data_IF_739394926346
#
_entry.id   IF_739394926346
#
_cell.length_a   1.000
_cell.length_b   1.000
_cell.length_c   1.000
_cell.angle_alpha   90.00
_cell.angle_beta   90.00
_cell.angle_gamma   90.00
#
_symmetry.space_group_name_H-M   'P 1'
#
loop_
_entity.id
_entity.type
_entity.pdbx_description
1 polymer ?
#
# COMPACT_ATOMS: atom_id res chain seq x y z
N UNK A 1 39.56 24.31 -43.03
CA UNK A 1 40.25 23.73 -41.89
C UNK A 1 39.85 24.20 -40.03
N UNK A 2 38.61 23.89 -39.56
CA UNK A 2 38.34 23.85 -38.30
C UNK A 2 38.04 22.86 -37.24
N UNK A 3 38.57 21.92 -36.93
CA UNK A 3 37.61 21.01 -36.03
C UNK A 3 37.05 21.60 -35.07
N UNK A 4 35.52 20.83 -34.88
CA UNK A 4 34.59 21.00 -34.36
C UNK A 4 34.58 19.85 -32.89
N UNK A 5 35.20 19.85 -31.65
CA UNK A 5 35.04 18.93 -30.92
C UNK A 5 33.47 18.74 -30.49
N UNK A 6 32.85 18.25 -30.60
CA UNK A 6 31.37 17.54 -29.97
C UNK A 6 31.49 16.92 -28.69
N UNK A 7 31.35 18.00 -27.61
CA UNK A 7 31.38 17.35 -26.16
C UNK A 7 30.06 16.44 -25.83
N UNK A 8 30.25 15.74 -26.23
CA UNK A 8 28.99 14.66 -25.90
C UNK A 8 28.63 14.84 -24.15
N UNK A 9 27.79 15.53 -23.68
CA UNK A 9 27.26 15.65 -22.59
C UNK A 9 26.49 14.45 -22.29
N UNK A 10 27.20 13.46 -21.14
CA UNK A 10 26.35 12.64 -20.78
C UNK A 10 25.75 12.62 -19.81
N UNK A 11 24.45 12.25 -20.16
CA UNK A 11 23.25 12.17 -18.91
C UNK A 11 23.35 11.40 -18.22
N UNK A 12 23.52 11.53 -16.85
CA UNK A 12 23.35 10.83 -15.61
C UNK A 12 21.72 10.31 -15.91
N UNK A 13 21.73 9.15 -16.11
CA UNK A 13 20.21 8.02 -15.98
C UNK A 13 19.95 8.85 -14.28
N UNK A 14 18.76 9.32 -13.90
CA UNK A 14 18.41 9.97 -12.57
C UNK A 14 17.93 8.18 -12.41
N UNK A 15 18.49 7.14 -11.49
CA UNK A 15 17.53 6.21 -11.55
C UNK A 15 16.55 6.35 -10.30
N UNK A 16 15.22 5.92 -10.71
CA UNK A 16 14.05 6.41 -10.40
C UNK A 16 14.40 5.55 -8.85
N UNK A 17 13.37 5.98 -8.21
CA UNK A 17 13.33 5.13 -6.64
C UNK A 17 13.01 3.77 -6.80
N UNK A 18 11.91 3.32 -7.98
CA UNK A 18 11.09 2.40 -8.36
C UNK A 18 12.42 1.14 -8.86
N UNK A 19 13.68 1.29 -8.90
CA UNK A 19 14.49 0.83 -8.69
C UNK A 19 15.24 -0.04 -7.62
N UNK A 20 15.08 1.10 -6.62
CA UNK A 20 14.92 -0.05 -4.75
C UNK A 20 14.39 -0.72 -4.41
N UNK A 21 12.92 -0.39 -4.94
CA UNK A 21 11.70 -0.97 -4.63
C UNK A 21 11.55 -2.86 -5.15
N UNK A 22 12.27 -2.52 -6.55
CA UNK A 22 12.34 -3.19 -7.54
C UNK A 22 13.58 -4.30 -6.93
N UNK A 23 14.41 -3.48 -6.62
CA UNK A 23 15.58 -4.55 -6.03
C UNK A 23 15.67 -4.86 -4.73
N UNK A 24 14.57 -4.43 -3.58
CA UNK A 24 14.33 -5.53 -2.58
C UNK A 24 13.45 -6.87 -2.83
N UNK A 25 12.49 -6.80 -4.16
CA UNK A 25 12.17 -7.77 -5.00
C UNK A 25 12.65 -8.70 -5.23
N UNK A 26 13.96 -8.79 -5.63
CA UNK A 26 14.85 -9.39 -7.17
C UNK A 26 15.85 -10.38 -5.98
N UNK A 27 16.18 -9.86 -5.09
CA UNK A 27 17.12 -10.53 -3.88
C UNK A 27 17.33 -12.11 -4.26
N UNK A 28 15.35 -12.45 -4.05
CA UNK A 28 15.26 -14.09 -3.55
C UNK A 28 15.39 -14.99 -4.13
N UNK A 29 15.52 -14.39 -6.01
CA UNK A 29 15.41 -15.12 -6.81
C UNK A 29 16.66 -15.88 -7.06
N UNK A 30 17.65 -15.70 -6.91
CA UNK A 30 18.87 -15.91 -6.74
C UNK A 30 19.81 -16.99 -6.20
N UNK A 31 18.60 -18.28 -5.40
CA UNK A 31 19.65 -19.30 -5.17
C UNK A 31 19.46 -19.91 -5.75
N UNK A 32 19.77 -20.53 -7.16
CA UNK A 32 20.13 -21.33 -8.08
C UNK A 32 20.59 -22.47 -7.42
N UNK A 33 19.95 -23.29 -7.82
CA UNK A 33 20.02 -24.43 -7.99
C UNK A 33 20.73 -25.24 -9.27
N UNK A 34 22.32 -25.34 -9.13
CA UNK A 34 22.88 -26.13 -9.70
C UNK A 34 22.07 -27.68 -9.74
N UNK A 35 22.00 -28.63 -11.20
CA UNK A 35 21.91 -29.79 -11.23
C UNK A 35 23.01 -30.31 -11.31
N UNK A 36 23.90 -30.63 -10.66
CA UNK A 36 25.11 -31.59 -10.91
C UNK A 36 24.55 -33.47 -10.42
N UNK A 37 24.22 -33.85 -11.45
CA UNK A 37 23.52 -35.30 -11.26
C UNK A 37 24.83 -36.28 -10.27
N UNK A 38 24.14 -37.05 -9.55
CA UNK A 38 24.57 -37.88 -8.92
C UNK A 38 23.71 -38.79 -8.78
N UNK A 39 23.88 -40.17 -9.05
CA UNK A 39 22.79 -41.81 -9.01
C UNK A 39 23.25 -41.83 -7.91
N UNK A 40 21.75 -42.43 -7.15
CA UNK A 40 21.73 -43.03 -6.27
C UNK A 40 21.88 -44.61 -6.27
N UNK A 41 22.12 -44.67 -4.61
CA UNK A 41 22.03 -46.01 -4.20
C UNK A 41 20.54 -45.97 -3.15
N UNK A 42 20.08 -47.07 -2.98
CA UNK A 42 18.86 -46.68 -2.90
C UNK A 42 18.69 -47.50 -1.04
N UNK A 43 17.78 -47.18 -0.51
CA UNK A 43 18.02 -47.12 1.06
C UNK A 43 16.77 -46.55 1.77
N UNK A 44 15.47 -47.17 2.16
CA UNK A 44 14.47 -46.62 2.56
C UNK A 44 14.75 -46.11 4.12
N UNK A 45 14.26 -45.06 4.52
CA UNK A 45 13.56 -44.16 5.75
C UNK A 45 12.98 -43.02 5.34
N UNK A 46 11.24 -43.10 5.30
CA UNK A 46 10.40 -42.09 5.39
C UNK A 46 10.46 -41.42 6.74
N UNK A 47 11.22 -40.32 6.09
CA UNK A 47 11.17 -39.29 7.39
C UNK A 47 10.34 -37.97 6.48
N UNK A 48 9.52 -36.61 7.17
CA UNK A 48 9.54 -35.88 6.26
C UNK A 48 10.17 -34.86 5.83
N UNK A 49 10.02 -34.05 4.68
CA UNK A 49 11.09 -33.42 3.73
C UNK A 49 11.48 -32.05 4.52
N UNK A 50 13.13 -32.34 5.19
CA UNK A 50 13.78 -31.19 5.44
C UNK A 50 13.72 -30.28 5.18
N UNK A 51 13.34 -29.21 5.84
CA UNK A 51 13.21 -27.75 5.53
C UNK A 51 15.02 -27.09 4.95
N UNK A 52 14.94 -26.45 3.76
CA UNK A 52 15.78 -25.85 3.22
C UNK A 52 17.00 -25.11 3.81
N UNK A 53 16.30 -24.58 5.26
CA UNK A 53 17.09 -23.38 5.90
C UNK A 53 17.34 -23.89 6.83
N UNK A 54 17.55 -25.05 7.45
CA UNK A 54 18.09 -26.11 8.70
C UNK A 54 17.77 -25.03 10.12
N UNK A 55 16.38 -24.80 10.40
CA UNK A 55 16.34 -24.46 11.61
C UNK A 55 15.10 -25.23 12.20
N UNK A 56 15.65 -26.20 13.58
CA UNK A 56 14.82 -26.46 14.18
C UNK A 56 14.18 -25.99 15.08
N UNK A 57 13.04 -25.89 15.24
CA UNK A 57 12.47 -25.13 16.07
C UNK A 57 11.68 -25.85 16.76
N UNK A 58 12.16 -26.24 18.17
CA UNK A 58 11.65 -27.18 19.63
C UNK A 58 10.66 -26.23 20.12
N UNK A 59 9.63 -26.76 20.08
CA UNK A 59 8.52 -26.17 21.09
C UNK A 59 8.69 -25.81 22.79
N UNK A 60 8.73 -25.13 23.35
CA UNK A 60 8.80 -24.91 24.53
C UNK A 60 7.67 -26.19 25.74
N UNK A 61 8.28 -26.29 26.66
CA UNK A 61 7.04 -27.39 27.19
C UNK A 61 6.07 -26.08 27.78
N UNK A 62 4.43 -27.08 28.07
CA UNK A 62 3.49 -26.30 28.39
C UNK A 62 3.56 -25.74 29.19
N UNK A 63 2.91 -24.48 29.17
CA UNK A 63 2.34 -23.78 30.75
C UNK A 63 1.01 -24.09 31.02
N UNK A 64 0.43 -24.59 31.82
CA UNK A 64 -0.85 -24.64 31.71
C UNK A 64 -1.67 -23.59 32.15
N UNK A 65 -2.70 -23.42 31.49
CA UNK A 65 -3.38 -21.99 31.52
C UNK A 65 -4.76 -22.03 32.47
N UNK A 66 -4.38 -22.06 33.67
CA UNK A 66 -5.50 -21.66 34.67
C UNK A 66 -6.42 -20.62 34.01
N UNK A 67 -8.14 -21.10 34.64
CA UNK A 67 -9.03 -20.45 33.77
C UNK A 67 -8.86 -19.06 34.52
N UNK A 68 -9.62 -18.20 33.76
CA UNK A 68 -9.91 -16.83 33.68
C UNK A 68 -11.47 -16.79 33.64
N UNK A 69 -12.12 -15.87 34.62
CA UNK A 69 -13.88 -16.04 34.35
C UNK A 69 -14.35 -14.91 33.48
N UNK A 70 -15.26 -15.34 32.43
CA UNK A 70 -15.96 -14.41 31.65
C UNK A 70 -16.57 -13.02 32.24
N UNK A 71 -16.21 -12.05 31.62
CA UNK A 71 -17.05 -10.93 31.94
C UNK A 71 -18.61 -10.80 31.60
N UNK A 72 -19.46 -11.14 32.45
CA UNK A 72 -20.39 -11.19 31.82
C UNK A 72 -20.82 -9.65 30.94
N UNK A 73 -21.45 -10.04 30.04
CA UNK A 73 -21.77 -9.04 28.90
C UNK A 73 -22.89 -8.02 29.66
N UNK A 74 -22.72 -6.96 30.22
CA UNK A 74 -24.32 -6.00 30.38
C UNK A 74 -24.06 -4.59 29.75
N UNK A 75 -24.91 -3.93 28.97
CA UNK A 75 -24.81 -2.98 28.63
C UNK A 75 -24.44 -2.62 27.05
N UNK A 76 -25.37 -2.42 25.84
CA UNK A 76 -25.52 -2.10 24.45
C UNK A 76 -25.60 -0.65 24.62
N UNK A 77 -24.23 -0.06 24.70
CA UNK A 77 -23.94 1.37 23.39
C UNK A 77 -23.57 1.32 22.04
N UNK A 78 -24.25 0.86 21.71
CA UNK A 78 -24.16 0.96 19.88
C UNK A 78 -23.36 1.66 19.20
N UNK A 79 -21.97 2.48 19.77
CA UNK A 79 -20.49 2.91 18.86
C UNK A 79 -20.05 1.74 18.77
N UNK A 80 -19.99 1.26 17.37
CA UNK A 80 -18.92 0.73 16.27
C UNK A 80 -17.82 1.24 16.72
N UNK A 81 -16.71 1.17 17.96
CA UNK A 81 -15.42 1.94 18.35
C UNK A 81 -15.05 1.57 16.66
N UNK A 82 -15.12 2.28 15.65
CA UNK A 82 -14.27 2.61 14.06
C UNK A 82 -12.70 1.98 14.63
N UNK A 83 -12.67 0.88 14.47
CA UNK A 83 -11.17 0.14 14.66
C UNK A 83 -9.79 1.50 13.62
N UNK A 84 -8.90 1.72 14.61
CA UNK A 84 -7.96 2.75 13.90
C UNK A 84 -7.30 2.47 13.38
N UNK A 85 -7.33 2.87 11.72
CA UNK A 85 -6.31 2.55 10.50
C UNK A 85 -5.15 2.96 10.88
N UNK A 86 -3.99 2.64 9.88
CA UNK A 86 -2.66 2.75 9.91
C UNK A 86 -2.27 3.25 8.37
N UNK A 87 -1.72 4.74 7.99
CA UNK A 87 -1.10 4.48 7.11
C UNK A 87 0.07 4.29 6.67
N UNK A 88 1.22 3.53 6.09
CA UNK A 88 2.22 3.08 5.97
C UNK A 88 3.31 4.32 5.52
N UNK A 89 3.49 5.31 6.88
CA UNK A 89 4.94 5.88 6.45
C UNK A 89 6.07 5.75 5.72
N UNK A 90 6.98 4.50 6.32
CA UNK A 90 8.03 3.91 5.52
C UNK A 90 7.93 2.22 5.63
N UNK A 91 8.69 1.95 5.26
CA UNK A 91 8.77 0.78 4.66
C UNK A 91 10.66 0.18 4.81
N UNK A 92 10.87 -0.74 5.79
CA UNK A 92 11.91 -1.39 6.43
C UNK A 92 11.71 -2.43 5.74
N UNK A 93 12.76 -2.69 4.55
CA UNK A 93 13.05 -4.33 4.06
C UNK A 93 14.24 -4.65 4.55
N UNK A 94 14.80 -5.98 4.56
CA UNK A 94 15.81 -6.83 4.78
C UNK A 94 15.65 -8.36 4.46
N UNK A 95 16.58 -8.63 2.88
CA UNK A 95 16.30 -9.78 2.18
C UNK A 95 16.66 -11.23 3.23
N UNK A 96 17.15 -10.87 4.13
CA UNK A 96 17.60 -11.88 5.28
C UNK A 96 16.34 -12.18 5.79
N UNK A 97 15.42 -11.50 6.36
CA UNK A 97 14.48 -11.29 7.21
C UNK A 97 14.31 -10.26 8.34
N UNK A 98 13.65 -9.74 8.58
CA UNK A 98 13.73 -9.05 10.00
C UNK A 98 13.84 -9.91 11.07
N UNK A 99 14.51 -9.82 12.02
CA UNK A 99 14.56 -10.51 13.33
C UNK A 99 13.32 -10.12 14.37
N UNK A 100 12.53 -11.19 15.16
CA UNK A 100 12.32 -10.66 16.18
C UNK A 100 12.67 -9.22 16.78
N UNK A 101 14.06 -9.38 17.90
CA UNK A 101 14.84 -8.40 18.30
C UNK A 101 15.07 -6.99 17.69
N UNK A 102 14.94 -7.26 16.23
CA UNK A 102 14.81 -5.90 15.79
C UNK A 102 13.56 -4.97 15.37
N UNK A 103 12.48 -6.05 15.09
CA UNK A 103 11.23 -5.65 15.29
C UNK A 103 10.62 -5.09 16.40
N UNK A 104 11.03 -5.55 17.63
CA UNK A 104 11.03 -5.44 19.08
C UNK A 104 11.76 -4.22 19.30
N UNK A 105 12.63 -3.54 18.66
CA UNK A 105 13.68 -2.18 18.94
C UNK A 105 12.84 -1.34 17.72
N UNK A 106 12.43 -1.86 16.60
CA UNK A 106 12.07 -0.55 15.69
C UNK A 106 10.33 -0.23 16.31
N UNK A 107 9.53 -1.49 16.92
CA UNK A 107 8.50 -0.88 17.83
C UNK A 107 8.68 0.10 19.14
N UNK A 108 9.72 0.24 19.41
CA UNK A 108 10.05 0.84 20.99
C UNK A 108 10.30 2.13 20.71
N UNK A 109 10.79 2.60 18.77
CA UNK A 109 11.46 4.04 18.41
C UNK A 109 10.78 5.01 18.91
N UNK A 110 11.42 6.05 19.44
CA UNK A 110 10.18 7.27 19.45
C UNK A 110 10.08 7.91 18.01
N UNK A 111 8.47 7.86 17.72
CA UNK A 111 7.96 8.07 16.64
C UNK A 111 7.59 7.18 15.99
N UNK A 112 7.61 6.15 16.28
CA UNK A 112 6.73 4.71 15.83
C UNK A 112 5.28 5.00 16.26
N UNK A 113 4.25 5.19 15.85
CA UNK A 113 2.95 4.67 16.47
C UNK A 113 2.45 3.28 16.01
N UNK A 114 2.78 2.66 14.97
CA UNK A 114 2.28 0.94 15.07
C UNK A 114 3.43 0.32 14.13
N UNK A 115 3.80 -1.03 14.08
CA UNK A 115 4.86 -1.71 13.45
C UNK A 115 3.94 -3.01 12.69
N UNK A 116 4.19 -3.17 11.49
CA UNK A 116 3.11 -4.85 10.94
C UNK A 116 4.45 -4.98 10.64
N UNK A 117 5.33 -6.11 10.81
CA UNK A 117 6.18 -7.26 9.83
C UNK A 117 4.97 -8.20 8.89
N UNK A 118 5.71 -8.38 7.54
CA UNK A 118 5.17 -8.63 6.42
C UNK A 118 6.26 -9.77 5.55
N UNK A 119 6.13 -10.98 4.78
CA UNK A 119 6.63 -11.57 4.19
C UNK A 119 6.70 -10.78 2.64
N UNK A 120 7.85 -11.48 1.89
CA UNK A 120 7.74 -10.64 0.50
C UNK A 120 8.23 -11.20 -0.47
N UNK A 121 7.85 -11.52 -1.60
CA UNK A 121 8.91 -11.59 -2.43
C UNK A 121 8.69 -11.59 -3.89
N UNK A 122 9.43 -11.59 -5.21
CA UNK A 122 8.75 -11.51 -6.46
C UNK A 122 8.14 -12.90 -6.77
N UNK A 123 7.22 -13.33 -7.47
CA UNK A 123 6.50 -14.41 -7.47
C UNK A 123 5.96 -14.14 -8.95
N UNK A 124 5.79 -15.31 -9.79
CA UNK A 124 5.29 -15.21 -11.63
C UNK A 124 3.52 -15.17 -11.30
N UNK A 125 2.46 -14.54 -11.40
CA UNK A 125 1.24 -15.18 -11.28
C UNK A 125 0.97 -14.54 -12.93
N UNK A 126 -0.29 -15.60 -13.18
CA UNK A 126 -0.68 -15.74 -14.31
C UNK A 126 0.28 -16.06 -15.64
N UNK A 127 2.27 -16.04 -15.42
CA UNK A 127 3.13 -15.85 -16.23
C UNK A 127 3.88 -14.82 -16.14
N UNK A 128 3.30 -13.38 -15.62
CA UNK A 128 3.50 -12.46 -15.12
C UNK A 128 4.14 -11.99 -13.53
N UNK A 129 5.28 -11.15 -13.90
CA UNK A 129 6.13 -10.82 -12.93
C UNK A 129 4.87 -10.11 -11.99
N UNK A 130 5.17 -10.17 -10.00
CA UNK A 130 4.05 -9.44 -9.62
C UNK A 130 5.14 -9.60 -7.55
N UNK A 131 5.29 -8.37 -7.19
CA UNK A 131 5.24 -8.25 -6.04
C UNK A 131 4.49 -8.47 -5.37
N UNK A 132 4.66 -9.81 -4.13
CA UNK A 132 3.48 -10.41 -3.10
C UNK A 132 3.90 -10.02 -1.88
N UNK A 133 3.04 -9.67 -1.09
CA UNK A 133 3.53 -9.32 0.36
C UNK A 133 2.53 -10.92 1.18
N UNK A 134 3.21 -11.37 1.87
CA UNK A 134 2.15 -12.10 2.86
C UNK A 134 2.27 -11.73 3.84
N UNK A 135 1.10 -11.68 4.69
CA UNK A 135 0.34 -10.99 5.46
C UNK A 135 -0.56 -11.81 6.67
N UNK A 136 -0.97 -11.22 7.74
CA UNK A 136 -2.04 -11.89 8.40
C UNK A 136 -3.14 -10.99 8.07
N UNK A 137 -4.15 -11.57 7.45
CA UNK A 137 -5.50 -10.94 6.96
C UNK A 137 -5.89 -9.89 8.26
N UNK A 138 -6.28 -10.24 9.28
CA UNK A 138 -6.50 -9.79 10.74
C UNK A 138 -5.72 -8.17 10.91
N UNK A 139 -3.96 -8.19 11.36
CA UNK A 139 -3.25 -7.55 11.46
C UNK A 139 -3.28 -6.43 9.84
N UNK A 140 -3.44 -6.95 8.88
CA UNK A 140 -2.82 -6.04 7.75
C UNK A 140 -4.43 -5.12 6.97
N UNK A 141 -5.30 -5.64 7.51
CA UNK A 141 -6.73 -4.77 7.59
C UNK A 141 -6.66 -3.52 7.92
N UNK A 142 -6.23 -3.37 8.89
CA UNK A 142 -6.20 -2.40 9.70
C UNK A 142 -4.74 -1.26 8.77
N UNK A 143 -4.20 -1.44 7.89
CA UNK A 143 -2.91 -0.78 7.44
C UNK A 143 -3.51 -0.62 5.71
N UNK A 144 -4.92 -0.89 5.29
CA UNK A 144 -5.67 -0.47 4.14
C UNK A 144 -6.43 0.63 3.97
N UNK A 145 -6.72 1.55 3.18
CA UNK A 145 -7.77 2.14 3.40
C UNK A 145 -8.98 1.56 3.86
N UNK A 146 -10.32 2.96 4.05
CA UNK A 146 -11.11 2.82 5.16
C UNK A 146 -12.16 1.81 3.97
N UNK A 147 -12.10 1.78 2.77
CA UNK A 147 -12.65 1.00 1.67
C UNK A 147 -12.14 -0.39 1.69
N UNK A 148 -11.55 -0.98 1.59
CA UNK A 148 -10.62 -2.07 1.81
C UNK A 148 -10.94 -2.49 2.95
N UNK A 149 -10.34 -1.97 3.78
CA UNK A 149 -10.78 -2.58 5.47
C UNK A 149 -11.95 -2.50 5.40
N UNK A 150 -13.02 -1.95 5.42
CA UNK A 150 -14.71 -2.52 5.28
C UNK A 150 -14.90 -3.42 4.73
N UNK A 151 -14.28 -3.95 4.01
CA UNK A 151 -14.54 -5.29 2.54
C UNK A 151 -14.42 -6.64 3.21
N UNK A 152 -15.48 -7.31 3.66
CA UNK A 152 -15.95 -8.92 4.38
C UNK A 152 -15.14 -9.39 3.70
N UNK A 153 -15.80 -9.29 2.49
CA UNK A 153 -15.48 -10.49 1.55
C UNK A 153 -14.48 -10.61 1.04
N UNK A 154 -13.11 -9.89 0.49
CA UNK A 154 -12.32 -9.15 0.58
C UNK A 154 -10.94 -10.05 1.23
N UNK A 155 -11.44 -9.48 3.14
CA UNK A 155 -11.10 -10.41 4.08
C UNK A 155 -11.08 -12.05 4.34
N UNK A 156 -12.46 -12.03 3.71
CA UNK A 156 -12.57 -13.66 4.09
C UNK A 156 -11.97 -14.62 3.36
N UNK A 157 -11.71 -13.80 1.86
CA UNK A 157 -11.14 -14.68 0.86
C UNK A 157 -9.94 -14.63 1.41
N UNK A 158 -9.19 -13.63 1.15
CA UNK A 158 -7.80 -13.71 1.94
C UNK A 158 -7.39 -14.88 2.77
N UNK A 159 -8.08 -14.86 3.71
CA UNK A 159 -8.18 -15.72 5.21
C UNK A 159 -8.84 -17.22 4.31
N UNK A 160 -9.03 -17.55 3.43
CA UNK A 160 -9.20 -19.01 2.52
C UNK A 160 -7.78 -18.81 1.97
N UNK A 161 -7.04 -18.10 1.67
CA UNK A 161 -5.78 -18.57 1.32
C UNK A 161 -5.96 -18.12 -0.43
N UNK A 162 -7.02 -17.31 -0.67
CA UNK A 162 -7.13 -16.80 -1.87
C UNK A 162 -6.20 -15.63 -2.10
N UNK A 163 -5.70 -15.41 -3.49
CA UNK A 163 -4.63 -14.46 -3.98
C UNK A 163 -5.81 -13.31 -4.12
N UNK A 164 -5.65 -11.89 -3.63
CA UNK A 164 -5.85 -10.39 -2.88
C UNK A 164 -4.77 -9.38 -4.22
N UNK A 165 -5.16 -8.86 -4.86
CA UNK A 165 -4.11 -8.00 -5.93
C UNK A 165 -5.02 -6.55 -5.63
N UNK A 166 -4.16 -5.52 -6.33
CA UNK A 166 -4.55 -4.03 -6.72
C UNK A 166 -5.40 -4.38 -7.88
N UNK A 167 -6.23 -3.33 -8.05
CA UNK A 167 -6.72 -3.25 -9.76
C UNK A 167 -6.01 -3.24 -10.73
N UNK A 168 -4.73 -2.61 -10.69
CA UNK A 168 -3.64 -2.16 -11.37
C UNK A 168 -3.03 -3.34 -11.46
N UNK A 169 -3.09 -4.59 -10.68
CA UNK A 169 -1.94 -5.76 -11.03
C UNK A 169 -2.97 -6.53 -11.29
N UNK A 170 -4.67 -6.72 -11.14
CA UNK A 170 -5.46 -7.49 -11.72
C UNK A 170 -5.66 -7.43 -13.07
N UNK A 171 -5.57 -6.33 -13.90
CA UNK A 171 -5.90 -5.68 -15.13
C UNK A 171 -4.88 -6.30 -15.93
N UNK A 172 -3.37 -5.74 -15.15
CA UNK A 172 -2.12 -5.98 -15.69
C UNK A 172 -1.53 -7.70 -15.86
N UNK A 173 -2.37 -8.56 -15.22
CA UNK A 173 -1.86 -10.12 -15.23
C UNK A 173 -3.25 -11.00 -14.89
N UNK A 174 -4.03 -9.71 -15.71
CA UNK A 174 -5.07 -10.37 -16.67
C UNK A 174 -6.28 -11.77 -15.52
N UNK A 175 -6.25 -10.90 -14.04
CA UNK A 175 -7.34 -11.82 -13.32
C UNK A 175 -8.79 -11.35 -13.17
N UNK A 176 -9.38 -12.70 -13.34
CA UNK A 176 -10.58 -12.59 -13.22
C UNK A 176 -11.56 -12.92 -12.11
N UNK A 177 -12.18 -12.31 -10.95
CA UNK A 177 -12.42 -12.66 -9.24
C UNK A 177 -13.44 -14.35 -9.69
N UNK A 178 -13.09 -15.23 -8.76
CA UNK A 178 -13.17 -16.42 -8.46
C UNK A 178 -12.61 -17.45 -9.37
N UNK A 179 -11.78 -16.81 -10.22
CA UNK A 179 -10.58 -18.21 -10.99
C UNK A 179 -9.31 -18.47 -10.31
N UNK A 180 -9.16 -19.39 -11.12
CA UNK A 180 -7.74 -19.87 -10.35
C UNK A 180 -6.52 -19.81 -11.36
N UNK A 181 -5.66 -19.32 -10.82
CA UNK A 181 -4.32 -18.58 -11.80
C UNK A 181 -3.05 -19.49 -11.22
N UNK A 182 -2.17 -19.77 -12.20
CA UNK A 182 -0.91 -20.57 -11.76
C UNK A 182 0.01 -19.41 -10.83
N UNK A 183 0.55 -19.86 -9.97
CA UNK A 183 1.46 -18.80 -9.26
C UNK A 183 3.01 -19.94 -8.64
N UNK A 184 4.16 -19.02 -9.20
CA UNK A 184 5.51 -19.82 -9.58
C UNK A 184 5.85 -18.80 -8.49
N UNK A 185 6.65 -19.25 -7.54
CA UNK A 185 7.82 -18.67 -6.67
C UNK A 185 8.74 -19.69 -6.60
N UNK A 186 9.31 -20.56 -5.36
CA UNK A 186 9.99 -21.68 -4.80
C UNK A 186 9.29 -23.10 -5.61
N UNK A 187 7.88 -22.36 -5.46
CA UNK A 187 6.82 -24.09 -5.99
C UNK A 187 6.20 -23.09 -7.01
N UNK A 188 5.02 -24.16 -8.18
CA UNK A 188 4.46 -24.04 -8.49
C UNK A 188 3.11 -24.63 -7.74
N UNK A 189 1.98 -23.50 -8.03
CA UNK A 189 0.81 -24.02 -7.53
C UNK A 189 -0.41 -23.20 -8.00
N UNK A 190 -1.35 -23.14 -7.80
CA UNK A 190 -2.54 -22.61 -8.61
C UNK A 190 -3.52 -21.87 -7.14
N UNK A 191 -3.45 -20.91 -7.33
CA UNK A 191 -4.22 -19.85 -6.05
C UNK A 191 -6.07 -19.45 -6.90
N UNK A 192 -6.75 -19.21 -6.37
CA UNK A 192 -7.80 -18.58 -6.81
C UNK A 192 -7.99 -17.26 -6.05
N UNK A 193 -8.21 -16.25 -7.39
CA UNK A 193 -8.27 -14.52 -7.36
C UNK A 193 -9.59 -14.40 -6.74
N UNK A 194 -9.21 -14.06 -5.17
CA UNK A 194 -10.26 -13.65 -4.32
C UNK A 194 -10.76 -11.92 -4.61
N UNK A 195 -10.17 -11.40 -5.56
CA UNK A 195 -10.60 -9.88 -5.65
C UNK A 195 -9.56 -8.86 -5.74
N UNK A 196 -10.43 -7.93 -6.36
CA UNK A 196 -8.92 -6.81 -6.28
C UNK A 196 -9.26 -5.65 -5.10
N UNK A 197 -8.66 -4.74 -4.30
CA UNK A 197 -8.16 -3.52 -3.16
C UNK A 197 -7.53 -3.08 -3.32
N UNK A 198 -7.43 -1.90 -2.60
CA UNK A 198 -6.32 -0.56 -2.52
C UNK A 198 -5.42 -1.59 -1.32
N UNK A 199 -4.34 -1.55 -1.01
CA UNK A 199 -2.91 -1.95 -0.43
C UNK A 199 -2.74 -1.14 0.23
N UNK A 200 -2.45 0.06 0.09
CA UNK A 200 -1.48 1.45 0.73
C UNK A 200 -0.10 1.04 0.83
N UNK A 201 0.55 0.03 0.12
CA UNK A 201 1.44 0.10 0.01
C UNK A 201 2.61 -0.17 -1.41
N UNK A 202 2.73 1.24 -1.46
CA UNK A 202 3.42 1.31 -3.17
C UNK A 202 3.84 0.63 -3.54
N UNK A 203 4.16 -0.05 -4.72
CA UNK A 203 4.64 -1.27 -5.41
C UNK A 203 4.55 -2.62 -4.83
N UNK A 204 3.39 -3.21 -3.63
CA UNK A 204 2.93 -3.92 -3.63
C UNK A 204 1.75 -4.81 -5.26
N UNK A 205 2.08 -5.48 -5.68
CA UNK A 205 0.80 -5.97 -6.25
C UNK A 205 0.03 -7.02 -6.57
N UNK A 206 0.22 -7.73 -5.00
CA UNK A 206 -0.73 -8.91 -4.31
C UNK A 206 -0.72 -9.03 -3.13
N UNK A 207 -1.59 -9.65 -2.22
CA UNK A 207 -1.30 -9.95 -1.11
C UNK A 207 -1.89 -11.87 -1.05
N UNK A 208 -1.28 -12.16 0.00
CA UNK A 208 -1.77 -13.78 0.37
C UNK A 208 -1.27 -14.02 1.89
N UNK A 209 -2.14 -14.43 2.50
CA UNK A 209 -1.80 -15.01 3.65
C UNK A 209 -0.63 -15.77 4.12
N UNK A 210 -0.55 -15.27 5.01
CA UNK A 210 0.93 -16.13 5.98
C UNK A 210 0.90 -17.71 5.79
N UNK A 211 -0.29 -18.57 5.59
CA UNK A 211 0.32 -19.82 5.58
C UNK A 211 0.50 -20.01 3.64
N UNK A 212 0.14 -19.28 2.79
CA UNK A 212 0.07 -19.02 1.65
C UNK A 212 1.36 -18.47 1.17
N UNK A 213 1.91 -17.57 1.70
CA UNK A 213 3.29 -17.03 1.70
C UNK A 213 4.13 -18.40 2.51
N UNK A 214 4.25 -18.70 3.17
CA UNK A 214 5.21 -20.20 3.35
C UNK A 214 5.40 -21.11 2.55
N UNK A 215 4.04 -21.71 1.67
CA UNK A 215 4.17 -22.40 0.25
C UNK A 215 4.73 -21.74 -0.59
N UNK A 216 4.62 -20.79 -0.60
CA UNK A 216 5.17 -19.98 -2.08
C UNK A 216 6.66 -19.96 -1.86
N UNK A 217 7.66 -20.18 -0.79
CA UNK A 217 8.54 -19.96 0.20
C UNK A 217 8.98 -18.42 -0.46
N UNK A 218 8.01 -17.54 -0.05
CA UNK A 218 8.38 -15.82 0.24
C UNK A 218 9.04 -16.01 1.84
N UNK A 219 10.26 -14.91 1.50
CA UNK A 219 11.05 -14.47 2.27
C UNK A 219 10.34 -13.96 3.35
N UNK A 220 10.37 -14.59 4.90
CA UNK A 220 9.66 -14.27 5.83
C UNK A 220 10.37 -12.82 6.72
N UNK A 221 9.23 -12.39 7.39
CA UNK A 221 9.38 -10.95 7.42
C UNK A 221 10.24 -10.20 6.94
N UNK A 222 10.45 -10.13 5.60
CA UNK A 222 11.04 -9.67 4.78
C UNK A 222 10.93 -8.22 5.04
N UNK A 223 9.77 -7.55 5.34
CA UNK A 223 9.52 -6.14 6.06
C UNK A 223 9.21 -5.52 6.41
N UNK A 224 9.43 -4.31 7.41
CA UNK A 224 7.95 -4.25 8.25
C UNK A 224 7.70 -2.63 8.16
N UNK A 225 6.47 -2.63 7.69
CA UNK A 225 6.02 -1.89 7.28
C UNK A 225 5.56 -0.20 9.05
N UNK A 226 5.71 0.51 8.91
CA UNK A 226 5.97 1.50 10.11
C UNK A 226 5.19 2.64 9.68
N UNK A 227 3.85 3.02 10.98
CA UNK A 227 3.24 3.72 10.34
C UNK A 227 3.73 5.06 12.06
N UNK A 228 4.00 6.36 11.48
CA UNK A 228 4.15 7.48 12.22
C UNK A 228 3.44 8.40 13.15
N UNK A 229 3.03 9.02 13.57
CA UNK A 229 1.98 10.07 14.48
C UNK A 229 2.47 11.04 13.52
N UNK A 230 1.91 12.44 13.35
CA UNK A 230 2.15 13.21 12.59
C UNK A 230 2.77 14.10 13.10
N UNK A 231 3.52 13.86 14.44
CA UNK A 231 4.59 15.17 15.07
C UNK A 231 5.99 14.63 15.00
N UNK A 232 6.10 13.12 14.43
CA UNK A 232 7.11 12.56 14.23
C UNK A 232 8.08 12.94 13.28
N UNK A 233 9.30 13.31 13.10
CA UNK A 233 10.38 13.39 12.05
C UNK A 233 10.56 12.07 11.33
N UNK A 234 9.78 12.32 9.91
CA UNK A 234 10.10 11.14 9.48
C UNK A 234 11.93 10.55 8.84
N UNK A 235 12.93 11.82 8.19
CA UNK A 235 14.07 11.48 8.59
C UNK A 235 14.77 11.11 9.40
N UNK A 236 14.65 11.62 10.64
CA UNK A 236 14.87 11.14 11.69
C UNK A 236 14.88 9.28 12.12
N UNK A 237 13.46 9.21 12.10
CA UNK A 237 12.72 8.11 12.55
C UNK A 237 13.70 7.06 11.34
N UNK A 238 13.45 7.38 9.96
CA UNK A 238 14.32 6.62 8.80
C UNK A 238 15.99 6.39 9.54
N UNK A 239 16.72 7.81 10.36
CA UNK A 239 17.92 7.10 10.91
C UNK A 239 18.20 5.98 11.55
N UNK A 240 16.96 6.08 12.42
CA UNK A 240 16.83 5.27 13.95
C UNK A 240 16.46 3.69 13.45
N UNK A 241 15.46 3.93 11.97
CA UNK A 241 15.19 2.61 11.75
C UNK A 241 16.55 1.73 11.02
N UNK A 242 17.28 2.50 10.24
CA UNK A 242 18.42 2.06 9.83
C UNK A 242 19.12 1.27 10.61
N UNK A 243 20.00 2.01 12.11
CA UNK A 243 20.83 1.87 13.20
C UNK A 243 19.95 0.76 13.38
N UNK A 244 19.17 0.11 13.12
CA UNK A 244 18.70 -1.71 14.31
C UNK A 244 18.75 -2.24 13.01
N UNK A 245 18.18 -1.92 11.78
CA UNK A 245 18.66 -3.24 10.71
C UNK A 245 19.88 -3.08 9.95
N UNK A 246 20.37 -2.21 10.30
CA UNK A 246 22.09 -2.04 9.75
C UNK A 246 22.37 -2.27 8.33
N UNK A 247 23.37 -2.09 7.74
CA UNK A 247 23.50 -2.02 6.21
C UNK A 247 23.00 -2.70 5.17
N UNK A 248 22.85 -3.75 5.42
CA UNK A 248 22.23 -4.97 4.48
C UNK A 248 20.69 -4.43 4.78
N UNK A 249 19.74 -3.79 5.77
CA UNK A 249 18.63 -3.54 4.87
C UNK A 249 18.30 -1.90 4.27
N UNK A 250 16.91 -1.96 4.19
CA UNK A 250 16.59 -1.00 3.39
C UNK A 250 15.40 -0.06 3.51
N UNK A 251 15.45 1.61 3.74
CA UNK A 251 14.24 2.04 4.67
C UNK A 251 13.86 3.15 3.38
N UNK A 252 12.76 2.89 3.17
CA UNK A 252 11.91 3.67 1.70
C UNK A 252 10.74 4.48 2.88
N UNK A 253 10.67 5.67 2.50
CA UNK A 253 9.90 6.53 2.58
C UNK A 253 8.55 7.18 1.74
N UNK A 254 7.56 6.17 1.95
CA UNK A 254 6.80 5.68 1.11
C UNK A 254 5.82 7.51 0.66
N UNK A 255 5.77 7.84 1.64
CA UNK A 255 4.98 8.94 1.85
C UNK A 255 5.72 10.23 0.45
N UNK A 256 7.27 10.47 0.36
CA UNK A 256 7.68 11.18 -0.65
C UNK A 256 7.43 10.30 -1.86
N UNK A 257 7.44 8.62 -1.68
CA UNK A 257 7.50 8.01 -3.18
C UNK A 257 5.99 8.18 -3.38
N UNK A 258 4.96 8.06 -3.00
CA UNK A 258 3.59 8.33 -3.17
C UNK A 258 3.69 9.69 -4.10
N UNK A 259 4.19 11.00 -3.68
CA UNK A 259 4.35 12.09 -4.59
C UNK A 259 5.12 11.75 -5.49
N UNK A 260 5.98 11.15 -5.62
CA UNK A 260 6.66 10.87 -7.09
C UNK A 260 6.31 10.02 -7.87
N UNK A 261 5.68 9.21 -7.62
CA UNK A 261 4.36 8.24 -8.25
C UNK A 261 3.16 9.25 -8.85
N UNK A 262 2.83 9.72 -8.23
CA UNK A 262 1.15 10.79 -8.23
C UNK A 262 2.04 11.81 -9.67
N UNK A 263 2.83 11.99 -9.21
CA UNK A 263 3.87 13.03 -10.37
C UNK A 263 4.40 12.23 -11.93
N UNK A 264 4.09 11.10 -12.13
CA UNK A 264 4.49 10.20 -12.87
C UNK A 264 3.05 9.41 -13.85
N UNK A 265 2.56 10.00 -12.55
CA UNK A 265 0.90 9.17 -13.19
C UNK A 265 -0.16 9.96 -13.87
N UNK A 266 -0.26 9.34 -15.25
CA UNK A 266 -1.33 10.28 -16.20
C UNK A 266 -2.78 9.79 -15.64
N UNK A 267 -3.45 10.86 -15.55
CA UNK A 267 -5.21 10.86 -15.38
C UNK A 267 -5.84 10.37 -16.10
N UNK A 268 -5.08 10.69 -17.68
CA UNK A 268 -5.81 9.31 -18.70
C UNK A 268 -5.08 9.37 -19.49
N UNK A 269 -5.69 8.77 -21.02
CA UNK A 269 -4.35 8.43 -22.04
C UNK A 269 -4.96 9.68 -23.38
N UNK A 270 -6.40 10.28 -23.23
CA UNK A 270 -6.10 11.85 -23.72
C UNK A 270 -7.12 12.37 -23.19
N UNK A 271 -6.01 13.72 -23.04
CA UNK A 271 -6.73 14.51 -22.31
C UNK A 271 -6.98 15.69 -22.93
N UNK A 272 -7.78 16.24 -22.37
CA UNK A 272 -8.14 17.94 -22.96
C UNK A 272 -6.98 18.75 -23.55
N UNK A 273 -6.82 19.48 -24.69
CA UNK A 273 -5.98 20.44 -24.08
C UNK A 273 -5.99 22.01 -23.50
N UNK A 274 -4.74 21.67 -22.61
CA UNK A 274 -4.72 22.69 -20.99
C UNK A 274 -5.43 22.21 -19.69
N UNK A 275 -5.55 21.01 -19.95
CA UNK A 275 -5.97 20.00 -18.38
C UNK A 275 -4.72 19.41 -17.96
N UNK A 276 -4.55 19.00 -16.54
CA UNK A 276 -3.24 18.63 -15.85
C UNK A 276 -3.23 17.23 -16.43
N UNK A 277 -1.55 16.57 -16.86
CA UNK A 277 -1.51 15.61 -16.99
C UNK A 277 -1.42 14.53 -16.46
N UNK A 278 -0.97 14.97 -14.99
CA UNK A 278 -0.64 14.29 -13.85
C UNK A 278 -1.60 14.03 -12.88
N UNK A 279 -1.73 12.94 -11.53
CA UNK A 279 -2.22 13.13 -10.45
C UNK A 279 -1.90 14.67 -9.83
N UNK A 280 -0.42 14.90 -9.46
CA UNK A 280 -0.11 15.93 -8.81
C UNK A 280 -0.45 17.06 -9.13
N UNK A 281 -0.23 17.53 -10.34
CA UNK A 281 -0.66 18.72 -11.16
C UNK A 281 -2.28 18.79 -11.10
N UNK A 282 -2.87 17.67 -10.90
CA UNK A 282 -4.39 17.73 -11.10
C UNK A 282 -4.98 18.24 -9.51
N UNK A 283 -4.20 17.86 -8.59
CA UNK A 283 -4.57 18.40 -6.88
C UNK A 283 -3.64 19.61 -7.07
N UNK A 284 -2.79 20.42 -7.54
CA UNK A 284 -2.66 21.55 -7.72
C UNK A 284 -3.71 22.76 -8.26
N UNK A 285 -3.75 22.33 -9.65
CA UNK A 285 -4.87 22.84 -10.11
C UNK A 285 -6.38 22.84 -9.57
N UNK A 286 -6.55 21.87 -9.04
CA UNK A 286 -7.92 21.67 -8.54
C UNK A 286 -8.31 22.62 -7.18
N UNK A 287 -7.25 22.26 -6.40
CA UNK A 287 -7.48 23.09 -5.31
C UNK A 287 -7.08 24.65 -5.40
N UNK A 288 -5.99 25.02 -6.13
CA UNK A 288 -6.67 26.50 -6.78
C UNK A 288 -7.47 27.16 -7.46
N UNK A 289 -8.49 26.38 -8.43
CA UNK A 289 -9.58 26.38 -8.73
C UNK A 289 -10.44 26.88 -7.96
N UNK A 290 -10.98 25.16 -7.93
CA UNK A 290 -12.22 25.19 -6.96
C UNK A 290 -12.21 25.52 -5.30
N UNK A 291 -11.14 25.57 -5.08
CA UNK A 291 -11.32 25.47 -3.63
C UNK A 291 -9.95 26.79 -3.06
N UNK A 292 -9.51 28.14 -3.25
CA UNK A 292 -9.05 28.92 -2.96
C UNK A 292 -8.53 29.23 -1.57
N UNK A 293 -7.31 28.78 -1.47
CA UNK A 293 -6.94 29.28 0.44
C UNK A 293 -6.83 27.70 1.15
N UNK A 294 -7.34 26.33 0.25
CA UNK A 294 -6.99 25.21 0.69
C UNK A 294 -5.79 24.45 0.34
N UNK A 295 -4.81 24.01 0.68
CA UNK A 295 -3.76 23.71 0.68
C UNK A 295 -3.75 22.66 -0.43
N UNK A 296 -3.07 22.29 -1.37
CA UNK A 296 -3.09 21.48 -2.59
C UNK A 296 -3.01 19.98 -1.99
N UNK A 297 -1.91 20.17 -0.69
CA UNK A 297 -1.45 18.69 0.00
C UNK A 297 -2.66 17.92 0.78
N UNK A 298 -3.80 18.36 1.13
CA UNK A 298 -4.95 17.98 1.77
C UNK A 298 -5.35 17.25 0.89
N UNK A 299 -5.66 17.69 -0.20
CA UNK A 299 -6.63 17.21 -1.69
C UNK A 299 -5.40 15.77 -1.64
N UNK A 300 -4.48 15.95 -2.14
CA UNK A 300 -3.30 14.75 -2.17
C UNK A 300 -3.71 13.74 -1.56
N UNK A 301 -3.57 14.12 0.12
CA UNK A 301 -3.50 13.51 0.68
C UNK A 301 -4.88 12.29 1.09
N UNK A 302 -5.77 13.27 0.75
CA UNK A 302 -7.26 12.45 0.64
C UNK A 302 -7.08 11.62 -0.68
N UNK A 303 -6.70 11.51 -2.12
CA UNK A 303 -6.66 11.04 -2.78
C UNK A 303 -5.82 9.86 -2.43
N UNK A 304 -4.82 9.88 -2.32
CA UNK A 304 -3.73 8.99 -1.52
C UNK A 304 -4.61 8.21 -0.44
N UNK A 305 -5.66 8.40 0.32
CA UNK A 305 -5.73 7.90 1.33
C UNK A 305 -6.98 6.78 0.79
N UNK A 306 -8.08 7.63 -0.67
CA UNK A 306 -8.77 6.95 -0.80
C UNK A 306 -8.04 5.70 -1.94
N UNK A 307 -7.87 6.00 -2.83
CA UNK A 307 -7.59 5.25 -3.92
C UNK A 307 -5.99 4.77 -4.13
N UNK A 308 -4.88 5.28 -3.44
CA UNK A 308 -4.27 5.36 -4.03
C UNK A 308 -3.47 6.13 -5.20
N UNK A 309 -3.84 7.41 -5.16
CA UNK A 309 -3.81 8.09 -6.18
C UNK A 309 -4.60 7.68 -7.83
N UNK A 310 -5.85 6.73 -7.90
CA UNK A 310 -6.24 6.06 -8.68
C UNK A 310 -5.99 4.68 -8.94
N UNK A 311 -4.69 4.60 -8.31
CA UNK A 311 -4.48 2.74 -8.26
C UNK A 311 -5.52 1.93 -7.99
N UNK A 312 -6.96 1.87 -7.14
CA UNK A 312 -8.07 1.48 -7.11
C UNK A 312 -9.08 2.40 -6.98
N UNK A 313 -10.22 2.26 -7.91
CA UNK A 313 -11.18 3.15 -8.60
C UNK A 313 -12.09 2.56 -8.63
N UNK A 314 -12.39 0.74 -7.96
CA UNK A 314 -13.24 0.00 -8.04
C UNK A 314 -14.48 0.27 -6.61
N UNK A 315 -15.88 -0.13 -6.97
CA UNK A 315 -16.46 0.05 -5.65
C UNK A 315 -15.96 -0.27 -4.79
N UNK A 316 -15.94 0.69 -3.41
CA UNK A 316 -16.02 -0.11 -1.91
C UNK A 316 -16.86 -1.08 -1.70
N UNK A 317 -16.97 -1.46 -0.01
CA UNK A 317 -17.87 -2.65 -0.03
C UNK A 317 -18.74 -1.71 0.80
N UNK A 318 -19.34 -0.25 0.57
CA UNK A 318 -20.43 0.56 0.84
C UNK A 318 -20.64 0.89 -0.39
N UNK A 319 -19.94 0.95 -1.74
CA UNK A 319 -20.25 1.63 -2.75
C UNK A 319 -19.61 2.81 -3.60
N UNK A 320 -18.93 3.59 -2.64
CA UNK A 320 -18.40 4.33 -3.06
C UNK A 320 -17.14 4.10 -4.50
N UNK A 321 -16.97 5.01 -5.12
CA UNK A 321 -16.70 4.79 -6.47
C UNK A 321 -15.51 5.87 -6.70
N UNK A 322 -14.25 5.65 -7.75
CA UNK A 322 -13.86 6.81 -8.69
C UNK A 322 -12.18 6.62 -7.81
N UNK A 323 -10.93 7.68 -8.21
CA UNK A 323 -9.84 8.21 -7.36
C UNK A 323 -10.46 9.11 -6.19
N UNK A 324 -11.25 9.55 -5.73
CA UNK A 324 -11.90 10.24 -4.90
C UNK A 324 -12.92 9.38 -3.70
N UNK A 325 -13.48 8.59 -4.50
CA UNK A 325 -13.55 7.29 -3.26
C UNK A 325 -15.74 8.30 -3.37
N UNK A 326 -16.54 8.82 -3.99
CA UNK A 326 -17.19 9.52 -4.16
C UNK A 326 -18.52 7.82 -3.83
N UNK A 327 -19.77 8.46 -2.83
CA UNK A 327 -20.84 7.68 -3.08
C UNK A 327 -21.75 8.21 -3.87
N UNK A 328 -22.54 7.50 -4.92
CA UNK A 328 -23.00 7.92 -5.96
C UNK A 328 -24.39 9.02 -6.00
N UNK A 329 -24.74 9.17 -4.22
CA UNK A 329 -25.98 10.05 -3.45
C UNK A 329 -25.04 11.71 -3.47
N UNK A 330 -23.70 11.18 -3.28
CA UNK A 330 -22.44 12.64 -2.77
C UNK A 330 -22.11 13.04 -4.30
N UNK A 331 -21.91 11.77 -5.11
CA UNK A 331 -21.96 12.31 -6.60
C UNK A 331 -22.77 13.35 -7.05
N UNK A 332 -23.82 12.71 -7.10
CA UNK A 332 -25.25 13.14 -7.80
C UNK A 332 -25.47 14.85 -7.64
N UNK A 333 -24.71 15.12 -6.17
CA UNK A 333 -24.83 16.69 -5.47
C UNK A 333 -23.87 17.33 -5.85
N UNK A 334 -22.38 17.04 -5.87
CA UNK A 334 -21.32 17.56 -5.80
C UNK A 334 -20.38 17.14 -7.38
N UNK A 335 -20.81 15.95 -7.75
CA UNK A 335 -20.28 16.16 -9.39
C UNK A 335 -20.09 16.91 -10.76
N UNK A 336 -19.07 17.94 -11.14
CA UNK A 336 -18.92 19.02 -12.19
C UNK A 336 -17.63 17.71 -13.05
N UNK A 337 -18.41 18.29 -13.98
CA UNK A 337 -17.00 18.70 -15.33
C UNK A 337 -15.63 19.42 -14.96
N UNK A 338 -14.77 19.03 -14.17
CA UNK A 338 -13.76 20.10 -13.76
C UNK A 338 -12.73 20.30 -15.17
N UNK A 339 -12.24 19.49 -15.50
CA UNK A 339 -10.78 19.16 -16.06
C UNK A 339 -11.16 18.17 -17.18
N UNK A 340 -12.30 17.34 -17.51
CA UNK A 340 -12.24 16.93 -18.36
C UNK A 340 -13.08 17.33 -20.03
N UNK A 341 -13.32 16.23 -20.51
CA UNK A 341 -13.61 16.87 -22.17
C UNK A 341 -15.03 16.88 -21.76
N UNK A 342 -15.92 17.83 -22.57
CA UNK A 342 -16.97 18.03 -22.55
C UNK A 342 -18.10 17.27 -21.90
N UNK A 343 -19.00 17.10 -21.13
CA UNK A 343 -20.50 16.22 -20.81
C UNK A 343 -20.84 16.11 -19.76
N UNK A 344 -21.51 15.46 -19.16
CA UNK A 344 -21.81 14.87 -17.41
C UNK A 344 -20.40 14.76 -17.45
N UNK A 345 -20.89 15.30 -15.59
CA UNK A 345 -18.97 14.30 -15.04
C UNK A 345 -19.21 12.92 -14.93
N UNK A 346 -17.98 12.67 -14.97
CA UNK A 346 -17.81 10.99 -14.36
C UNK A 346 -16.97 10.57 -13.70
N UNK A 347 -17.45 9.47 -12.20
CA UNK A 347 -17.22 9.93 -11.32
C UNK A 347 -15.99 8.75 -10.80
N UNK A 348 -15.20 8.36 -12.39
CA UNK A 348 -14.36 7.70 -12.54
C UNK A 348 -13.15 8.61 -12.94
N UNK A 349 -13.37 9.66 -14.25
CA UNK A 349 -12.92 10.24 -14.17
C UNK A 349 -11.95 10.79 -13.34
N UNK A 350 -10.73 10.90 -13.30
CA UNK A 350 -9.53 11.87 -11.84
C UNK A 350 -9.96 13.28 -12.68
N UNK A 351 -10.15 13.38 -14.07
CA UNK A 351 -10.42 14.91 -13.79
C UNK A 351 -11.59 15.62 -13.84
N UNK A 352 -12.45 14.86 -13.55
CA UNK A 352 -14.03 15.15 -12.58
C UNK A 352 -14.11 14.78 -11.03
N UNK A 353 -13.53 14.16 -10.98
CA UNK A 353 -13.43 13.58 -9.25
C UNK A 353 -12.89 14.46 -8.05
N UNK A 354 -11.82 14.67 -8.94
CA UNK A 354 -11.05 15.34 -8.24
C UNK A 354 -11.30 16.85 -7.87
N UNK A 355 -11.24 18.14 -9.22
CA UNK A 355 -12.05 19.05 -8.91
C UNK A 355 -13.22 18.90 -8.26
N UNK A 356 -14.34 17.87 -8.23
CA UNK A 356 -15.82 17.44 -7.25
C UNK A 356 -15.31 17.66 -6.03
N UNK A 357 -13.82 16.84 -5.57
CA UNK A 357 -13.77 16.25 -4.26
C UNK A 357 -13.40 18.07 -3.37
N UNK A 358 -12.67 18.89 -4.15
CA UNK A 358 -12.10 20.45 -3.85
C UNK A 358 -13.33 21.11 -3.41
N UNK A 359 -14.31 21.20 -4.81
CA UNK A 359 -15.37 21.57 -4.49
C UNK A 359 -16.45 21.79 -3.28
N UNK A 360 -16.57 20.18 -2.60
CA UNK A 360 -16.93 19.62 -2.07
C UNK A 360 -16.43 20.50 -0.28
N UNK A 361 -14.97 19.94 -0.12
CA UNK A 361 -14.29 20.69 0.47
C UNK A 361 -14.62 21.73 1.24
N UNK A 362 -14.58 22.96 -0.32
CA UNK A 362 -14.83 24.08 0.34
C UNK A 362 -15.63 24.52 0.90
N UNK A 363 -16.93 23.83 0.44
CA UNK A 363 -18.23 23.88 0.72
C UNK A 363 -18.18 24.12 2.32
N UNK A 364 -17.17 23.15 2.44
CA UNK A 364 -17.94 22.39 3.91
C UNK A 364 -16.33 23.48 4.27
N UNK A 365 -15.55 24.20 3.85
CA UNK A 365 -14.56 25.12 5.04
C UNK A 365 -13.34 24.80 4.59
N UNK A 366 -12.85 24.38 3.99
CA UNK A 366 -11.54 23.86 3.73
C UNK A 366 -10.77 24.79 3.46
N UNK A 367 -11.22 25.98 2.90
CA UNK A 367 -10.48 27.40 2.20
C UNK A 367 -9.93 27.72 3.38
N UNK A 368 -10.28 27.81 5.04
CA UNK A 368 -9.80 28.37 5.96
C UNK A 368 -9.14 27.54 6.62
N UNK A 369 -7.59 27.61 7.60
CA UNK A 369 -7.24 26.89 8.18
C UNK A 369 -7.73 26.83 9.59
N UNK A 370 -8.93 27.58 9.61
CA UNK A 370 -9.65 27.49 11.01
C UNK A 370 -10.76 25.93 11.11
N UNK A 371 -11.23 26.04 10.27
CA UNK A 371 -12.51 25.12 9.51
C UNK A 371 -12.11 23.91 8.97
N UNK A 372 -10.64 24.09 8.70
CA UNK A 372 -9.96 22.58 7.81
C UNK A 372 -10.33 21.40 8.06
N UNK A 373 -10.65 21.47 9.29
CA UNK A 373 -10.37 20.08 10.48
C UNK A 373 -11.56 19.35 10.26
N UNK A 374 -12.93 20.47 10.45
CA UNK A 374 -14.66 20.27 10.61
C UNK A 374 -14.70 19.88 8.80
N UNK A 375 -13.86 21.01 7.91
CA UNK A 375 -14.64 20.47 6.33
C UNK A 375 -14.02 18.76 5.90
N UNK A 376 -12.82 18.41 6.48
CA UNK A 376 -12.03 17.09 6.37
C UNK A 376 -12.87 16.15 7.27
N UNK A 377 -13.08 16.28 8.56
CA UNK A 377 -14.23 15.21 9.00
C UNK A 377 -15.60 15.17 8.36
N UNK A 378 -16.42 16.35 7.38
CA UNK A 378 -17.85 16.49 6.48
C UNK A 378 -17.54 15.35 5.54
N UNK A 379 -15.77 14.84 5.45
CA UNK A 379 -15.92 14.24 3.91
C UNK A 379 -15.98 12.92 4.37
N UNK A 380 -15.21 12.43 5.52
CA UNK A 380 -15.46 10.67 6.22
C UNK A 380 -16.07 10.77 7.34
N UNK A 381 -16.49 11.65 8.08
CA UNK A 381 -16.91 11.66 9.60
C UNK A 381 -16.38 10.37 10.82
N UNK A 382 -15.00 10.78 10.07
CA UNK A 382 -14.06 9.86 11.13
C UNK A 382 -12.99 10.91 11.89
N UNK A 383 -12.64 10.88 13.05
CA UNK A 383 -11.59 11.79 13.76
C UNK A 383 -10.15 11.48 13.04
N UNK A 384 -9.93 9.96 13.48
CA UNK A 384 -8.82 9.17 12.70
C UNK A 384 -8.25 9.56 11.45
N UNK A 385 -9.42 9.47 10.77
CA UNK A 385 -9.17 9.99 9.11
C UNK A 385 -8.53 11.27 9.03
N UNK A 386 -9.31 12.29 9.62
CA UNK A 386 -9.30 13.77 9.81
C UNK A 386 -7.41 14.08 10.34
N UNK A 387 -6.97 13.38 11.31
CA UNK A 387 -5.47 13.04 11.65
C UNK A 387 -4.85 12.71 10.76
N UNK A 388 -5.29 11.81 9.89
CA UNK A 388 -4.55 10.94 9.54
C UNK A 388 -3.85 11.91 8.00
N UNK A 389 -5.02 12.81 7.14
CA UNK A 389 -4.96 13.43 6.24
C UNK A 389 -4.47 14.41 6.43
N UNK A 390 -4.24 15.23 7.68
CA UNK A 390 -3.66 16.08 8.14
C UNK A 390 -2.14 15.90 8.06
N UNK A 391 -1.78 14.89 8.48
CA UNK A 391 -0.82 14.09 8.96
C UNK A 391 -0.06 14.27 7.41
N UNK A 392 -0.35 13.32 6.79
CA UNK A 392 -0.13 12.98 5.00
C UNK A 392 0.29 14.55 4.52
N UNK A 393 -0.66 14.91 4.45
CA UNK A 393 -0.65 16.42 4.17
C UNK A 393 0.55 17.87 4.23
N UNK A 394 1.00 17.44 5.65
CA UNK A 394 1.62 17.96 6.88
C UNK A 394 3.26 17.74 5.74
N UNK A 395 3.43 16.12 5.53
CA UNK A 395 4.59 15.47 4.99
C UNK A 395 4.68 15.75 3.61
N UNK A 396 3.88 15.96 2.70
CA UNK A 396 3.94 16.99 1.31
C UNK A 396 4.01 18.08 1.64
N UNK A 397 3.80 18.89 2.19
CA UNK A 397 4.39 20.13 2.12
C UNK A 397 6.13 20.30 2.64
N UNK A 398 6.35 19.63 3.53
CA UNK A 398 8.10 19.54 3.52
C UNK A 398 8.42 18.73 2.32
N UNK A 399 7.71 18.14 1.69
CA UNK A 399 8.87 17.63 0.45
C UNK A 399 7.75 18.34 -0.94
N UNK A 400 7.66 18.97 -1.55
CA UNK A 400 7.58 19.63 -2.58
C UNK A 400 7.73 19.18 -3.66
N UNK A 401 7.14 18.10 -4.60
CA UNK A 401 7.83 17.54 -5.62
C UNK A 401 7.76 18.46 -6.61
#
# INVERSE_FOLDING_TARGET
MLLLSQRRAGRAARTSPWWRIVQLFAVTATAGVTLAGFAAPAGARTGPPGDPFGFTVNPPPGVAVSGRPSPTATGSDGSSQRKQLYVPDLIAAMPSGITASQLAAISKLHGVQAALPVDGGKVKVNGQSANVLGVSPQAFRSWTPLASASSSAIWSNLGKGQLVSTDAAARRLHLAAGQSYPVSAAVLTRLRFGGATALSVTGADAIVDLSRSAQLGLARNFAVLISAPPSASLPTLMSQVRSVIGKSGQVVNLVSYGLATASQRPVATNIPAGAPANYLNLFKASAAKYCPGMSWTVLAAIGQIESGDGANNGPSSAGALGPMQFMPGTWAEWGINGFGPPGPPDIMNPLDAIPSAARMLCAAGAGNPATLRGAIFAYNHATWYVDEVLALAGEYAKNPA
#
